data_IF_321891216780
#
_entry.id   IF_321891216780
#
_cell.length_a   1.000
_cell.length_b   1.000
_cell.length_c   1.000
_cell.angle_alpha   90.00
_cell.angle_beta   90.00
_cell.angle_gamma   90.00
#
_symmetry.space_group_name_H-M   'P 1'
#
loop_
_entity.id
_entity.type
_entity.pdbx_description
1 polymer ?
#
# COMPACT_ATOMS: atom_id res chain seq x y z
N UNK A 1 -6.66 -25.94 -8.03
CA UNK A 1 -6.91 -25.23 -9.74
C UNK A 1 -5.48 -25.21 -10.20
N UNK A 2 -4.86 -25.24 -11.55
CA UNK A 2 -4.02 -24.63 -12.36
C UNK A 2 -4.45 -23.71 -13.30
N UNK A 3 -3.85 -23.06 -13.29
CA UNK A 3 -3.60 -22.20 -14.51
C UNK A 3 -2.78 -21.97 -15.46
N UNK A 4 -3.08 -22.03 -16.78
CA UNK A 4 -1.31 -21.44 -17.33
C UNK A 4 -1.66 -20.45 -17.72
N UNK A 5 -0.26 -19.49 -17.77
CA UNK A 5 -0.14 -18.33 -18.86
C UNK A 5 0.55 -17.97 -19.74
N UNK A 6 0.84 -17.02 -20.47
CA UNK A 6 2.02 -17.23 -21.28
C UNK A 6 1.86 -18.20 -22.37
N UNK A 7 0.84 -18.83 -23.23
CA UNK A 7 0.80 -19.63 -23.87
C UNK A 7 0.85 -19.25 -25.23
N UNK A 8 1.80 -19.07 -25.92
CA UNK A 8 1.86 -18.32 -26.90
C UNK A 8 0.94 -19.26 -28.17
N UNK A 9 0.05 -18.44 -29.33
CA UNK A 9 -0.98 -18.71 -30.22
C UNK A 9 0.07 -19.69 -31.03
N UNK A 10 -0.22 -20.89 -31.63
CA UNK A 10 0.29 -21.94 -32.53
C UNK A 10 1.80 -22.57 -31.73
N UNK A 11 1.38 -22.86 -30.59
CA UNK A 11 1.81 -24.02 -29.41
C UNK A 11 1.28 -25.49 -30.19
N UNK A 12 2.16 -26.12 -30.89
CA UNK A 12 2.04 -27.57 -30.84
C UNK A 12 1.71 -28.18 -29.72
N UNK A 13 2.42 -27.93 -28.70
CA UNK A 13 2.68 -29.13 -27.30
C UNK A 13 2.80 -28.10 -25.98
N UNK A 14 1.76 -28.08 -25.20
CA UNK A 14 1.86 -27.33 -24.29
C UNK A 14 2.14 -28.19 -22.69
N UNK A 15 3.64 -27.80 -22.29
CA UNK A 15 4.18 -28.67 -21.17
C UNK A 15 4.04 -28.08 -19.71
N UNK A 16 3.09 -28.69 -18.98
CA UNK A 16 2.43 -27.94 -17.42
C UNK A 16 3.17 -28.79 -16.56
N UNK A 17 4.32 -28.19 -16.40
CA UNK A 17 5.30 -28.61 -14.94
C UNK A 17 4.06 -28.27 -13.54
N UNK A 18 3.70 -29.60 -12.75
CA UNK A 18 3.21 -29.47 -11.39
C UNK A 18 4.35 -29.52 -10.92
N UNK A 19 4.52 -28.69 -10.04
CA UNK A 19 5.57 -28.47 -8.80
C UNK A 19 5.19 -28.92 -7.82
N UNK A 20 6.03 -30.03 -6.82
CA UNK A 20 5.28 -30.29 -5.16
C UNK A 20 5.14 -28.73 -4.52
N UNK A 21 4.61 -28.62 -4.08
CA UNK A 21 3.90 -27.78 -2.88
C UNK A 21 5.16 -27.92 -2.06
N UNK A 22 6.38 -26.40 -2.11
CA UNK A 22 6.82 -26.04 -0.87
C UNK A 22 6.39 -26.38 0.78
N UNK A 23 6.98 -25.60 1.79
CA UNK A 23 6.52 -25.63 3.19
C UNK A 23 7.47 -24.85 3.72
N UNK A 24 7.08 -23.93 4.85
CA UNK A 24 7.45 -22.90 6.01
C UNK A 24 7.44 -23.86 6.93
N UNK A 25 8.64 -23.46 7.88
CA UNK A 25 8.53 -24.28 9.28
C UNK A 25 9.45 -22.72 10.29
N UNK A 26 8.71 -22.58 10.98
CA UNK A 26 9.38 -21.33 11.73
C UNK A 26 9.14 -20.82 13.15
N UNK A 27 9.81 -20.05 13.59
CA UNK A 27 10.34 -19.49 14.98
C UNK A 27 10.14 -18.38 15.48
N UNK A 28 9.40 -17.94 16.31
CA UNK A 28 8.70 -16.60 16.31
C UNK A 28 9.48 -16.22 17.97
N UNK A 29 10.43 -15.06 17.47
CA UNK A 29 11.26 -14.53 18.64
C UNK A 29 11.52 -13.40 19.47
N UNK A 30 10.93 -13.01 20.51
CA UNK A 30 11.05 -11.55 21.25
C UNK A 30 9.52 -10.93 20.99
N UNK A 31 8.25 -11.85 21.26
CA UNK A 31 6.94 -11.31 20.88
C UNK A 31 6.21 -11.89 22.59
N UNK A 32 6.02 -11.01 23.05
CA UNK A 32 5.85 -10.85 24.49
C UNK A 32 4.13 -11.93 24.81
N UNK A 33 3.46 -11.45 23.45
CA UNK A 33 2.14 -11.80 23.26
C UNK A 33 2.18 -12.77 21.99
N UNK A 34 1.52 -14.10 22.38
CA UNK A 34 1.40 -14.68 20.87
C UNK A 34 0.80 -13.74 20.05
N UNK A 35 1.94 -13.72 18.65
CA UNK A 35 0.70 -12.99 16.90
C UNK A 35 0.31 -14.13 16.92
N UNK A 36 -0.82 -13.34 15.85
CA UNK A 36 -0.84 -14.08 14.07
C UNK A 36 -0.30 -13.87 13.37
N UNK A 37 -0.26 -14.62 12.41
CA UNK A 37 1.20 -14.85 11.48
C UNK A 37 0.61 -14.98 10.02
N UNK A 38 0.97 -14.34 8.98
CA UNK A 38 0.67 -14.83 7.86
C UNK A 38 1.81 -14.56 6.47
N UNK A 39 1.47 -15.20 5.26
CA UNK A 39 2.69 -14.98 4.39
C UNK A 39 1.63 -14.40 3.36
N UNK A 40 2.80 -13.92 2.09
CA UNK A 40 2.36 -13.34 1.34
C UNK A 40 3.56 -12.78 0.10
N UNK A 41 3.13 -13.81 -1.04
CA UNK A 41 4.22 -13.75 -2.15
C UNK A 41 4.48 -12.54 -2.49
N UNK A 42 5.85 -12.54 -2.37
CA UNK A 42 6.30 -10.90 -3.51
C UNK A 42 5.78 -10.93 -4.63
N UNK A 43 5.23 -9.17 -5.04
CA UNK A 43 4.79 -9.15 -6.59
C UNK A 43 3.23 -9.34 -6.69
N UNK A 44 2.55 -10.22 -5.33
CA UNK A 44 1.22 -10.29 -5.93
C UNK A 44 0.84 -9.75 -3.90
N UNK A 45 -0.15 -8.96 -4.06
CA UNK A 45 -0.33 -7.67 -3.12
C UNK A 45 -1.54 -8.94 -2.62
N UNK A 46 -2.44 -9.52 -3.09
CA UNK A 46 -3.72 -9.67 -2.91
C UNK A 46 -3.61 -11.46 -2.04
N UNK A 47 -2.97 -11.79 -2.50
CA UNK A 47 -2.78 -13.30 -1.86
C UNK A 47 -2.28 -13.33 -0.36
N UNK A 48 -3.29 -13.10 0.47
CA UNK A 48 -3.05 -13.66 1.90
C UNK A 48 -3.17 -14.99 2.64
N UNK A 49 -2.04 -16.23 2.76
CA UNK A 49 -2.27 -17.20 3.59
C UNK A 49 -1.85 -16.79 4.69
N UNK A 50 -3.13 -17.38 5.71
CA UNK A 50 -2.99 -17.49 7.56
C UNK A 50 -1.84 -18.56 7.44
N UNK A 51 -0.90 -18.49 8.13
CA UNK A 51 -0.09 -19.26 8.97
C UNK A 51 -0.87 -19.91 10.13
N UNK A 52 -0.55 -21.11 10.67
CA UNK A 52 -0.97 -21.87 11.67
C UNK A 52 0.19 -21.40 12.52
N UNK A 53 0.20 -20.97 13.92
CA UNK A 53 0.82 -20.43 15.44
C UNK A 53 0.37 -21.25 15.77
N UNK A 54 1.68 -22.20 16.62
CA UNK A 54 1.61 -22.95 17.61
C UNK A 54 2.41 -22.72 19.09
N UNK A 55 2.24 -21.80 19.95
CA UNK A 55 3.25 -21.31 20.89
C UNK A 55 4.30 -20.36 20.05
N UNK A 56 5.85 -20.43 20.04
CA UNK A 56 6.45 -19.97 19.31
C UNK A 56 6.76 -20.27 17.43
N UNK A 57 5.73 -21.65 17.14
CA UNK A 57 6.27 -22.54 16.07
C UNK A 57 5.27 -21.69 15.21
N UNK A 58 5.77 -21.72 13.65
CA UNK A 58 4.79 -21.42 12.68
C UNK A 58 5.39 -22.07 11.70
N UNK A 59 3.94 -22.79 10.99
CA UNK A 59 3.97 -23.48 10.07
C UNK A 59 2.75 -23.23 8.95
N UNK A 60 3.19 -23.25 7.47
CA UNK A 60 2.24 -23.25 6.19
C UNK A 60 3.33 -24.26 5.76
N UNK A 61 1.98 -24.87 4.78
CA UNK A 61 1.97 -25.92 3.69
C UNK A 61 1.63 -25.35 2.80
N UNK A 62 2.21 -26.07 1.21
CA UNK A 62 1.05 -25.62 0.13
C UNK A 62 1.39 -24.62 -0.63
N UNK A 63 3.19 -24.12 -0.68
CA UNK A 63 3.05 -22.82 -1.08
C UNK A 63 3.71 -23.41 -2.20
N UNK A 64 3.87 -22.38 -3.23
CA UNK A 64 4.66 -22.39 -4.57
C UNK A 64 6.04 -21.91 -4.63
N UNK A 65 6.91 -22.36 -4.99
CA UNK A 65 7.95 -21.91 -5.23
C UNK A 65 8.23 -19.98 -5.53
N UNK A 66 8.83 -19.74 -4.72
CA UNK A 66 8.96 -18.12 -4.73
C UNK A 66 9.62 -17.81 -3.52
N UNK A 67 9.87 -16.26 -3.44
CA UNK A 67 9.80 -15.32 -2.61
C UNK A 67 8.28 -14.63 -1.69
N UNK A 68 8.72 -15.23 -0.81
CA UNK A 68 7.72 -14.59 0.42
C UNK A 68 7.60 -13.71 1.33
N UNK A 69 7.21 -12.60 1.50
CA UNK A 69 7.08 -12.00 3.22
C UNK A 69 6.37 -12.64 4.30
N UNK A 70 6.50 -12.99 4.69
CA UNK A 70 6.29 -13.43 6.30
C UNK A 70 5.95 -12.23 7.48
N UNK A 71 5.13 -12.37 7.98
CA UNK A 71 4.62 -11.41 8.98
C UNK A 71 3.93 -12.21 9.94
N UNK A 72 4.55 -11.45 11.49
CA UNK A 72 3.46 -11.70 12.60
C UNK A 72 3.26 -10.56 13.04
N UNK A 73 2.04 -10.30 13.75
CA UNK A 73 1.58 -9.11 14.90
C UNK A 73 1.07 -9.55 16.22
N UNK A 74 1.19 -9.09 17.08
CA UNK A 74 0.43 -9.31 18.41
C UNK A 74 0.29 -7.82 18.61
N UNK A 75 -0.42 -7.39 19.27
CA UNK A 75 -1.15 -6.00 20.03
C UNK A 75 -0.05 -4.83 19.39
N UNK A 76 0.65 -4.25 19.83
CA UNK A 76 1.80 -3.00 19.16
C UNK A 76 2.83 -4.33 18.99
N UNK A 77 3.29 -5.66 19.13
CA UNK A 77 4.69 -5.99 18.68
C UNK A 77 4.37 -6.79 16.90
N UNK A 78 5.20 -6.00 16.08
CA UNK A 78 5.22 -6.67 15.12
C UNK A 78 6.58 -6.94 13.98
N UNK A 79 6.92 -8.21 13.40
CA UNK A 79 7.67 -8.68 12.81
C UNK A 79 7.89 -8.96 11.63
N UNK A 80 8.38 -8.55 10.03
CA UNK A 80 8.49 -9.14 9.19
C UNK A 80 9.93 -9.48 8.80
N UNK A 81 10.18 -10.84 7.87
CA UNK A 81 11.34 -11.11 6.86
C UNK A 81 10.71 -11.77 5.26
N UNK A 82 11.31 -11.86 4.94
CA UNK A 82 11.51 -12.26 3.62
C UNK A 82 12.00 -13.77 3.09
N UNK A 83 11.84 -14.66 2.93
CA UNK A 83 11.82 -16.24 2.93
C UNK A 83 11.40 -16.65 1.39
N UNK A 84 12.55 -17.72 1.64
CA UNK A 84 12.54 -18.48 0.02
C UNK A 84 11.84 -19.51 0.54
N UNK A 85 10.37 -19.99 -0.66
CA UNK A 85 9.98 -21.80 -0.50
C UNK A 85 10.49 -22.23 -1.55
N UNK A 86 11.33 -23.55 -1.47
CA UNK A 86 11.54 -24.47 -2.74
C UNK A 86 10.72 -25.04 -2.93
N UNK A 87 10.60 -25.31 -4.09
CA UNK A 87 9.51 -26.48 -4.24
C UNK A 87 9.60 -28.27 -3.40
N UNK A 88 8.56 -28.31 -3.40
CA UNK A 88 9.12 -29.86 -2.66
C UNK A 88 9.68 -29.98 -1.43
N UNK A 89 10.11 -28.99 -0.97
CA UNK A 89 11.19 -28.83 0.35
C UNK A 89 10.45 -28.03 1.68
N UNK A 90 10.82 -27.93 2.46
CA UNK A 90 10.65 -27.12 3.56
C UNK A 90 11.86 -27.04 4.01
N UNK A 91 11.28 -25.14 3.94
CA UNK A 91 12.73 -24.08 4.32
C UNK A 91 11.92 -23.25 5.63
N UNK A 92 13.47 -23.59 6.68
CA UNK A 92 13.00 -23.04 7.82
C UNK A 92 13.63 -21.54 8.24
N UNK A 93 12.93 -20.91 8.99
CA UNK A 93 13.06 -19.32 9.54
C UNK A 93 12.96 -19.02 10.77
N UNK A 94 14.08 -18.26 11.03
CA UNK A 94 13.43 -17.57 12.34
C UNK A 94 12.87 -16.04 11.85
N UNK A 95 11.91 -16.12 12.72
CA UNK A 95 11.24 -14.33 12.28
C UNK A 95 11.51 -13.64 14.03
N UNK A 96 12.46 -12.68 13.87
CA UNK A 96 13.05 -12.20 15.57
C UNK A 96 12.17 -10.93 15.19
N UNK A 97 10.96 -10.35 16.49
CA UNK A 97 11.04 -8.69 16.57
C UNK A 97 11.43 -7.97 16.49
N UNK A 98 11.95 -6.96 15.91
CA UNK A 98 13.08 -5.50 15.85
C UNK A 98 12.66 -5.22 17.15
N UNK A 99 13.64 -3.67 18.07
CA UNK A 99 13.47 -3.36 18.84
C UNK A 99 12.47 -2.11 18.68
N UNK A 100 11.63 -1.64 19.09
CA UNK A 100 11.13 -0.54 19.13
C UNK A 100 11.64 0.89 18.58
N UNK A 101 11.00 1.49 17.86
CA UNK A 101 11.11 3.16 17.69
C UNK A 101 9.45 3.82 18.62
N UNK A 102 9.67 5.22 18.61
CA UNK A 102 8.54 5.75 19.00
C UNK A 102 8.14 7.08 18.00
N UNK A 103 7.10 6.71 17.49
CA UNK A 103 6.61 7.72 16.46
C UNK A 103 5.56 8.62 16.98
N UNK A 104 5.52 9.78 16.76
CA UNK A 104 4.88 11.08 17.01
C UNK A 104 4.07 11.92 15.71
N UNK A 105 2.73 10.97 15.40
CA UNK A 105 2.47 11.87 13.69
C UNK A 105 1.73 12.70 14.10
N UNK A 106 1.52 13.88 13.51
CA UNK A 106 0.73 14.83 13.06
C UNK A 106 -0.02 14.67 11.67
N UNK A 107 -1.42 14.42 11.83
CA UNK A 107 -1.95 13.88 10.37
C UNK A 107 -2.69 15.31 10.42
N UNK A 108 -2.75 15.75 9.00
CA UNK A 108 -3.18 16.81 8.90
C UNK A 108 -4.06 16.79 7.13
N UNK A 109 -5.21 17.78 7.42
CA UNK A 109 -5.98 18.09 5.28
C UNK A 109 -4.82 18.50 5.05
N UNK A 110 -4.30 17.61 3.67
CA UNK A 110 -3.36 17.86 2.35
C UNK A 110 -3.40 19.20 2.06
N UNK A 111 -4.69 19.84 1.62
CA UNK A 111 -4.98 21.34 1.15
C UNK A 111 -5.26 21.93 1.65
N UNK A 112 -5.38 22.30 3.29
CA UNK A 112 -5.85 23.40 3.95
C UNK A 112 -4.58 23.36 4.91
N UNK A 113 -3.93 22.49 5.16
CA UNK A 113 -2.89 21.78 6.40
C UNK A 113 -3.66 21.91 7.91
N UNK A 114 -5.00 21.67 7.74
CA UNK A 114 -5.62 21.74 8.75
C UNK A 114 -5.49 20.59 9.92
N UNK A 115 -5.15 20.24 11.38
CA UNK A 115 -4.61 19.23 11.89
C UNK A 115 -6.55 18.14 12.13
N UNK A 116 -6.48 16.99 11.77
CA UNK A 116 -7.51 16.14 11.98
C UNK A 116 -7.58 14.89 12.90
N UNK A 117 -8.55 15.62 13.80
CA UNK A 117 -9.16 14.62 15.04
C UNK A 117 -9.62 13.49 14.76
N UNK A 118 -9.15 12.65 15.77
CA UNK A 118 -10.34 11.24 15.63
C UNK A 118 -10.13 9.91 14.37
N UNK A 119 -8.28 10.34 14.30
CA UNK A 119 -8.13 9.79 12.53
C UNK A 119 -7.18 8.68 13.61
N UNK A 120 -7.35 7.26 13.26
CA UNK A 120 -6.91 5.92 14.03
C UNK A 120 -5.71 5.31 13.02
N UNK A 121 -4.35 6.23 13.64
CA UNK A 121 -3.66 5.33 12.84
C UNK A 121 -2.77 4.00 13.65
N UNK A 122 -1.77 3.44 12.82
CA UNK A 122 -1.03 2.30 13.14
C UNK A 122 0.32 2.46 12.60
N UNK A 123 1.50 1.74 12.92
CA UNK A 123 2.81 1.54 12.68
C UNK A 123 2.75 -0.26 11.77
N UNK A 124 3.43 -0.79 10.98
CA UNK A 124 3.67 -2.03 10.79
C UNK A 124 4.50 -1.98 10.29
N UNK A 125 5.46 -2.85 9.96
CA UNK A 125 7.20 -3.08 9.32
C UNK A 125 6.18 -3.67 7.64
N UNK A 126 7.21 -2.81 6.64
CA UNK A 126 6.77 -2.94 5.47
C UNK A 126 8.45 -3.55 4.80
N UNK A 127 8.04 -4.72 3.89
CA UNK A 127 8.74 -5.75 3.06
C UNK A 127 8.77 -5.43 1.55
N UNK A 128 9.85 -4.96 0.95
CA UNK A 128 9.60 -4.66 -0.31
C UNK A 128 8.02 -4.41 -0.90
N UNK A 129 7.56 -3.28 -0.47
CA UNK A 129 6.31 -2.81 -0.59
C UNK A 129 5.25 -3.51 0.18
N UNK A 130 5.25 -4.22 0.70
CA UNK A 130 4.15 -5.02 1.30
C UNK A 130 4.12 -4.67 2.78
N UNK A 131 2.97 -4.70 3.04
CA UNK A 131 2.62 -4.28 4.25
C UNK A 131 2.28 -5.20 5.47
N UNK A 132 2.84 -4.85 6.59
CA UNK A 132 2.55 -5.97 7.75
C UNK A 132 1.23 -5.93 8.47
N UNK A 133 0.01 -4.52 7.90
CA UNK A 133 -1.29 -4.71 8.75
C UNK A 133 -2.23 -5.96 8.00
N UNK A 134 -2.00 -6.64 9.43
CA UNK A 134 -3.31 -7.56 9.43
C UNK A 134 -4.71 -7.09 8.82
N UNK A 135 -5.42 -7.88 7.96
CA UNK A 135 -6.91 -7.81 7.88
C UNK A 135 -7.75 -8.12 8.71
N UNK A 136 -8.20 -7.65 10.23
CA UNK A 136 -8.77 -7.82 11.42
C UNK A 136 -7.96 -6.95 12.14
N UNK A 137 -6.68 -6.87 12.52
CA UNK A 137 -6.53 -6.39 13.79
C UNK A 137 -6.82 -4.87 13.97
N UNK A 138 -7.38 -4.38 14.58
CA UNK A 138 -8.38 -3.12 15.22
C UNK A 138 -7.32 -2.56 16.48
N UNK A 139 -6.61 -2.44 16.83
CA UNK A 139 -5.59 -1.50 17.40
C UNK A 139 -5.21 -0.14 16.99
N UNK A 140 -5.80 0.46 16.51
CA UNK A 140 -5.16 1.86 15.66
C UNK A 140 -5.91 3.24 16.80
N UNK A 141 -4.10 3.97 17.63
CA UNK A 141 -4.61 5.18 18.33
C UNK A 141 -5.62 6.36 17.60
N UNK A 142 -6.56 6.56 17.80
CA UNK A 142 -7.35 8.03 17.75
C UNK A 142 -6.33 9.03 17.51
N UNK A 143 -6.20 10.11 16.59
CA UNK A 143 -5.16 11.41 17.02
C UNK A 143 -6.46 12.30 18.00
N UNK A 144 -5.67 13.18 18.49
CA UNK A 144 -6.09 13.88 19.61
C UNK A 144 -6.78 15.63 18.63
N UNK A 145 -7.23 16.44 18.95
CA UNK A 145 -7.48 17.97 18.77
C UNK A 145 -6.95 18.42 17.70
N UNK A 146 -5.53 18.29 18.20
CA UNK A 146 -4.10 19.03 17.21
C UNK A 146 -3.85 17.77 16.39
N UNK A 147 -4.84 16.50 15.94
CA UNK A 147 -4.25 15.59 15.09
C UNK A 147 -2.96 15.10 15.42
N UNK A 148 -2.87 15.08 16.52
CA UNK A 148 -1.41 14.42 16.72
C UNK A 148 -1.55 12.72 17.59
N UNK A 149 -1.04 12.26 17.73
CA UNK A 149 -0.92 10.16 17.98
C UNK A 149 0.54 10.21 18.41
N UNK A 150 0.62 9.60 19.40
CA UNK A 150 1.81 8.84 19.72
C UNK A 150 1.89 7.17 19.60
N UNK A 151 2.50 6.47 19.11
CA UNK A 151 2.47 5.36 18.98
C UNK A 151 3.82 4.70 19.02
N UNK A 152 4.33 3.74 19.61
CA UNK A 152 5.00 2.90 19.55
C UNK A 152 4.98 1.63 18.44
N UNK A 153 6.22 1.35 17.80
CA UNK A 153 6.17 0.21 16.66
C UNK A 153 7.91 -0.46 16.56
N UNK A 154 7.69 -0.90 15.42
CA UNK A 154 8.47 -1.72 15.37
C UNK A 154 10.11 -0.91 13.98
N UNK A 155 11.12 -0.83 14.78
CA UNK A 155 12.72 -0.56 14.36
C UNK A 155 12.92 -0.79 12.72
N UNK A 156 13.20 -0.11 11.51
CA UNK A 156 13.59 -1.01 9.99
C UNK A 156 12.31 -0.22 9.02
N UNK A 157 12.50 -0.31 8.09
CA UNK A 157 11.08 0.17 7.23
C UNK A 157 9.92 -0.40 7.45
N UNK A 158 9.35 0.77 7.82
CA UNK A 158 7.64 0.84 8.02
C UNK A 158 6.43 1.44 7.49
N UNK A 159 5.50 1.11 7.30
CA UNK A 159 4.51 1.85 6.92
C UNK A 159 3.79 2.66 8.21
N UNK A 160 3.89 3.62 8.16
CA UNK A 160 2.46 4.20 9.21
C UNK A 160 1.01 4.51 7.97
N UNK A 161 0.16 4.10 9.08
CA UNK A 161 -0.82 3.96 8.27
C UNK A 161 -2.08 4.66 8.76
N UNK A 162 -2.92 5.51 8.45
CA UNK A 162 -3.46 6.40 8.88
C UNK A 162 -5.53 6.70 8.28
N UNK A 163 -6.57 5.80 9.33
CA UNK A 163 -8.03 5.43 8.53
C UNK A 163 -8.67 6.91 8.76
N UNK A 164 -8.94 7.48 8.19
CA UNK A 164 -9.96 8.91 8.48
C UNK A 164 -11.29 8.40 7.98
N UNK A 165 -11.38 6.90 8.44
CA UNK A 165 -13.56 6.59 7.86
C UNK A 165 -14.31 6.70 8.30
N UNK A 166 -14.31 7.68 9.35
CA UNK A 166 -15.98 8.50 10.13
C UNK A 166 -16.22 9.90 8.44
N UNK A 167 -15.08 10.17 8.17
CA UNK A 167 -15.75 11.28 7.24
C UNK A 167 -15.37 11.23 5.50
N UNK A 168 -15.69 10.04 5.16
CA UNK A 168 -15.62 10.31 3.61
C UNK A 168 -14.02 10.30 2.76
N UNK A 169 -13.15 10.84 3.70
CA UNK A 169 -11.71 11.03 3.57
C UNK A 169 -11.01 9.82 3.08
N UNK A 170 -9.76 10.70 2.44
CA UNK A 170 -8.73 8.93 2.29
C UNK A 170 -8.24 8.53 3.38
N UNK A 171 -7.25 6.89 3.25
CA UNK A 171 -6.19 6.71 4.28
C UNK A 171 -5.36 7.95 3.90
N UNK A 172 -4.22 8.09 4.97
CA UNK A 172 -3.03 8.75 5.09
C UNK A 172 -2.18 7.61 5.00
N UNK A 173 -1.18 7.63 4.54
CA UNK A 173 0.20 7.11 4.84
C UNK A 173 1.74 7.53 4.69
N UNK A 174 2.29 7.22 5.20
CA UNK A 174 3.67 7.25 5.14
C UNK A 174 4.46 6.14 5.33
N UNK A 175 5.50 6.27 4.73
CA UNK A 175 6.52 4.96 4.31
C UNK A 175 8.10 5.62 4.96
N UNK A 176 8.56 5.26 6.01
CA UNK A 176 9.59 5.87 6.90
C UNK A 176 10.50 4.59 7.35
N UNK A 177 11.77 4.62 7.40
CA UNK A 177 12.71 3.87 7.88
C UNK A 177 13.28 4.68 9.89
N UNK A 178 12.89 4.23 10.55
CA UNK A 178 12.98 4.17 11.70
C UNK A 178 13.84 3.18 12.56
N UNK A 179 15.03 3.83 13.09
CA UNK A 179 15.84 3.49 14.25
C UNK A 179 15.48 2.76 15.27
N UNK A 180 15.83 1.92 15.89
CA UNK A 180 16.21 1.37 16.96
C UNK A 180 16.07 2.38 18.41
N UNK A 181 15.04 2.55 19.38
CA UNK A 181 14.81 3.29 20.22
C UNK A 181 15.39 5.00 20.16
N UNK A 182 14.37 5.37 19.29
CA UNK A 182 14.95 6.50 18.51
C UNK A 182 13.39 7.18 18.32
N UNK A 183 12.70 8.38 18.54
CA UNK A 183 11.62 9.43 18.33
C UNK A 183 11.61 9.99 16.81
N UNK A 184 10.85 9.42 16.01
CA UNK A 184 10.59 9.85 14.60
C UNK A 184 9.05 11.00 14.88
N UNK A 185 9.33 12.11 14.13
CA UNK A 185 8.29 12.74 13.83
C UNK A 185 7.66 12.39 12.20
N UNK A 186 6.40 12.33 12.42
CA UNK A 186 5.92 12.04 10.25
C UNK A 186 4.69 12.77 10.43
N UNK A 187 4.81 13.45 9.70
CA UNK A 187 3.09 14.01 9.56
C UNK A 187 2.62 13.58 8.21
N UNK A 188 1.48 13.34 8.59
CA UNK A 188 0.42 12.40 7.68
C UNK A 188 -0.41 12.96 6.63
N UNK A 189 -0.35 13.27 5.89
CA UNK A 189 -1.17 13.67 4.72
C UNK A 189 -2.69 13.14 4.71
N UNK A 190 -3.74 13.56 4.64
CA UNK A 190 -4.95 13.22 4.13
C UNK A 190 -5.83 13.93 3.62
N UNK A 191 -6.38 13.54 2.22
CA UNK A 191 -7.30 14.45 1.18
C UNK A 191 -8.51 14.20 1.98
N UNK A 192 -9.56 15.86 2.47
CA UNK A 192 -10.65 15.50 3.08
C UNK A 192 -11.42 15.78 1.71
N UNK A 193 -12.28 14.69 1.45
CA UNK A 193 -13.40 14.48 0.29
C UNK A 193 -14.51 15.69 0.78
N UNK A 194 -14.17 16.48 -0.66
CA UNK A 194 -15.22 17.66 -1.08
C UNK A 194 -16.02 17.00 -2.24
N UNK A 195 -17.57 17.29 -1.85
CA UNK A 195 -18.28 16.58 -2.90
C UNK A 195 -18.80 15.08 -3.13
N UNK A 196 -19.28 14.90 -4.23
CA UNK A 196 -19.37 13.60 -4.69
C UNK A 196 -18.50 12.21 -4.87
N UNK A 197 -17.60 12.18 -4.74
CA UNK A 197 -16.67 11.46 -4.96
C UNK A 197 -15.99 10.71 -6.05
N UNK A 198 -16.50 11.38 -6.93
CA UNK A 198 -15.86 10.74 -8.41
C UNK A 198 -14.43 11.18 -9.11
N UNK A 199 -13.41 10.34 -8.49
CA UNK A 199 -12.17 10.52 -8.45
C UNK A 199 -11.60 10.20 -9.93
N UNK A 200 -10.58 10.00 -9.92
CA UNK A 200 -9.33 9.85 -11.28
C UNK A 200 -10.27 8.98 -12.80
N UNK A 201 -10.67 7.74 -12.29
CA UNK A 201 -11.42 7.47 -13.59
C UNK A 201 -12.32 7.82 -14.04
N UNK A 202 -13.19 8.42 -12.95
CA UNK A 202 -14.73 8.84 -13.77
C UNK A 202 -14.24 10.28 -13.78
N UNK A 203 -13.63 11.43 -14.22
CA UNK A 203 -13.49 12.61 -14.08
C UNK A 203 -12.22 12.44 -15.25
N UNK A 204 -11.24 11.62 -15.49
CA UNK A 204 -10.37 11.68 -16.46
C UNK A 204 -10.34 10.55 -17.29
N UNK A 205 -10.46 9.68 -17.11
CA UNK A 205 -10.61 8.57 -17.53
C UNK A 205 -9.29 7.56 -17.47
N UNK A 206 -8.74 7.79 -16.38
CA UNK A 206 -7.26 6.85 -16.24
C UNK A 206 -7.43 6.53 -14.46
N UNK A 207 -7.17 5.09 -14.50
CA UNK A 207 -6.63 4.43 -13.34
C UNK A 207 -5.17 4.56 -13.03
N UNK A 208 -4.40 4.93 -11.95
CA UNK A 208 -3.07 4.62 -11.15
C UNK A 208 -3.61 3.66 -10.37
N UNK A 209 -2.34 2.97 -10.42
CA UNK A 209 -1.81 1.86 -9.36
C UNK A 209 -0.89 1.33 -9.17
N UNK A 210 -0.17 2.29 -7.55
CA UNK A 210 1.37 2.01 -7.75
C UNK A 210 1.64 1.55 -6.43
N UNK A 211 2.32 0.54 -6.51
CA UNK A 211 2.89 0.60 -5.25
C UNK A 211 4.12 1.51 -4.45
N UNK A 212 3.22 2.20 -3.22
CA UNK A 212 4.06 2.39 -2.69
C UNK A 212 4.41 4.54 -2.95
N UNK A 213 3.49 4.78 -2.90
CA UNK A 213 2.87 6.32 -3.63
C UNK A 213 3.62 6.97 -5.31
N UNK A 214 3.59 5.66 -6.09
CA UNK A 214 4.47 6.62 -7.46
C UNK A 214 3.25 6.61 -8.27
N UNK A 215 1.85 6.00 -8.02
CA UNK A 215 0.86 6.76 -8.99
C UNK A 215 1.07 7.27 -10.87
N UNK A 216 1.54 5.37 -10.78
CA UNK A 216 1.79 5.36 -12.38
C UNK A 216 0.55 4.84 -13.15
N UNK A 217 0.06 5.62 -13.96
CA UNK A 217 -1.01 5.52 -14.92
C UNK A 217 -1.08 4.05 -15.76
N UNK A 218 -1.65 2.98 -15.05
CA UNK A 218 -2.07 1.89 -15.53
C UNK A 218 -3.58 1.73 -16.47
N UNK A 219 -3.74 2.49 -17.16
CA UNK A 219 -5.26 2.60 -17.92
C UNK A 219 -5.41 3.61 -18.33
N UNK A 220 -5.70 4.08 -18.92
CA UNK A 220 -6.64 5.28 -20.02
C UNK A 220 -7.41 4.64 -20.49
N UNK A 221 -8.69 5.12 -20.69
CA UNK A 221 -9.96 5.17 -21.34
C UNK A 221 -10.43 5.64 -22.65
N UNK A 222 -10.29 4.38 -24.03
CA UNK A 222 -10.42 5.30 -25.03
C UNK A 222 -11.22 6.53 -25.09
N UNK A 223 -10.66 7.44 -25.77
CA UNK A 223 -11.24 8.92 -25.32
C UNK A 223 -11.65 9.35 -24.62
N UNK A 224 -11.20 9.18 -23.22
CA UNK A 224 -11.43 9.94 -22.02
C UNK A 224 -10.29 11.16 -22.07
N UNK A 225 -10.40 11.88 -21.38
CA UNK A 225 -9.85 13.01 -20.89
C UNK A 225 -8.63 13.13 -20.97
N UNK A 226 -8.04 12.38 -20.40
CA UNK A 226 -6.61 12.20 -20.18
C UNK A 226 -5.82 11.63 -21.42
N UNK A 227 -6.33 10.36 -22.09
CA UNK A 227 -5.70 10.06 -23.43
C UNK A 227 -6.16 11.13 -24.23
N UNK A 228 -7.24 12.09 -24.26
CA UNK A 228 -7.08 13.08 -25.52
C UNK A 228 -5.79 14.21 -25.21
N UNK A 229 -5.83 14.18 -23.85
CA UNK A 229 -4.71 15.30 -22.95
C UNK A 229 -3.19 14.52 -23.40
N UNK A 230 -2.77 13.66 -24.01
CA UNK A 230 -1.58 13.34 -24.84
C UNK A 230 -0.82 12.35 -23.10
N UNK A 231 -2.09 12.10 -22.34
CA UNK A 231 -0.95 10.84 -21.06
C UNK A 231 -0.95 9.71 -21.69
N UNK A 232 -0.14 9.05 -20.86
CA UNK A 232 0.26 7.49 -21.74
C UNK A 232 -0.12 6.56 -20.30
N UNK A 233 -0.09 5.18 -20.62
CA UNK A 233 0.36 4.31 -19.65
C UNK A 233 1.80 3.99 -19.45
N UNK A 234 2.00 4.64 -17.88
CA UNK A 234 3.54 4.33 -17.47
C UNK A 234 4.11 5.83 -17.17
N UNK A 235 3.09 6.81 -17.35
CA UNK A 235 3.25 7.90 -16.45
C UNK A 235 2.92 8.12 -15.31
N UNK A 236 4.03 8.74 -14.33
CA UNK A 236 3.78 8.77 -13.25
C UNK A 236 3.64 9.86 -12.61
N UNK A 237 2.29 9.91 -12.20
CA UNK A 237 1.47 11.26 -11.74
C UNK A 237 2.40 11.87 -10.42
N UNK A 238 3.17 12.80 -10.23
CA UNK A 238 3.95 13.12 -9.59
C UNK A 238 3.55 14.66 -8.88
N UNK A 239 2.77 15.27 -9.25
CA UNK A 239 2.05 17.05 -9.11
C UNK A 239 1.09 17.15 -10.14
N UNK A 240 0.22 17.83 -8.68
CA UNK A 240 -1.74 17.95 -9.30
C UNK A 240 -1.78 19.51 -8.89
N UNK A 241 -1.86 20.43 -10.29
CA UNK A 241 -1.48 21.96 -9.60
C UNK A 241 -1.10 22.25 -8.87
N UNK A 242 0.37 22.05 -9.29
CA UNK A 242 1.63 22.14 -8.52
C UNK A 242 1.58 21.70 -7.38
N UNK A 243 0.97 20.82 -6.74
CA UNK A 243 1.00 20.52 -5.43
C UNK A 243 1.46 19.08 -5.54
N UNK A 244 2.88 18.71 -4.89
CA UNK A 244 3.56 17.22 -4.77
C UNK A 244 2.53 16.28 -4.23
N UNK A 245 1.96 15.16 -5.20
CA UNK A 245 1.35 14.30 -4.76
C UNK A 245 1.99 13.05 -3.93
N UNK A 246 3.57 12.58 -4.22
CA UNK A 246 3.96 11.71 -4.01
C UNK A 246 4.01 11.57 -2.73
N UNK A 247 3.66 12.02 -2.05
CA UNK A 247 3.29 11.82 -0.64
C UNK A 247 1.59 11.27 0.02
N UNK A 248 1.12 11.13 -1.30
CA UNK A 248 -0.75 10.51 -1.11
C UNK A 248 -0.54 9.32 -1.31
N UNK A 249 -1.57 8.82 -1.32
CA UNK A 249 -1.99 6.80 -1.38
C UNK A 249 -2.77 7.07 -2.38
N UNK A 250 -2.84 6.44 -3.75
CA UNK A 250 -3.73 6.30 -4.64
C UNK A 250 -5.06 6.80 -4.63
N UNK A 251 -5.51 6.78 -3.15
CA UNK A 251 -7.04 6.97 -2.77
C UNK A 251 -7.20 8.29 -2.57
N UNK A 252 -5.94 9.28 -1.76
CA UNK A 252 -5.61 10.49 -1.80
C UNK A 252 -5.44 11.27 -3.16
N UNK A 253 -4.93 10.54 -3.86
CA UNK A 253 -4.76 11.58 -5.30
C UNK A 253 -6.02 11.22 -5.94
N UNK A 254 -6.75 9.90 -6.25
CA UNK A 254 -8.09 9.96 -6.90
C UNK A 254 -9.42 11.05 -5.91
N UNK A 255 -9.06 11.41 -4.90
CA UNK A 255 -10.22 12.21 -3.79
C UNK A 255 -9.87 13.53 -4.44
N UNK A 256 -8.95 13.82 -4.46
CA UNK A 256 -7.91 15.53 -4.94
C UNK A 256 -8.39 15.66 -6.05
N UNK A 257 -8.65 14.69 -7.05
CA UNK A 257 -9.22 15.20 -8.57
C UNK A 257 -10.62 15.05 -8.21
N UNK A 258 -11.56 13.92 -7.49
CA UNK A 258 -12.89 14.05 -7.30
C UNK A 258 -12.99 15.00 -6.80
N UNK A 259 -12.46 16.10 -5.93
CA UNK A 259 -13.12 17.28 -5.52
C UNK A 259 -12.85 18.05 -6.23
N UNK A 260 -12.40 17.73 -7.59
CA UNK A 260 -12.17 19.37 -8.66
C UNK A 260 -13.89 19.17 -9.18
N UNK A 261 -14.23 20.41 -9.70
CA UNK A 261 -15.40 21.22 -10.61
C UNK A 261 -15.23 20.44 -11.34
N UNK A 262 -16.16 20.13 -12.58
CA UNK A 262 -16.27 19.85 -13.96
C UNK A 262 -16.23 21.04 -14.52
N UNK A 263 -15.51 20.66 -15.58
CA UNK A 263 -15.13 21.98 -16.59
C UNK A 263 -13.69 22.77 -16.20
N UNK A 264 -13.35 21.73 -14.77
CA UNK A 264 -11.88 23.23 -14.38
C UNK A 264 -11.05 22.34 -15.71
N UNK A 265 -9.70 23.14 -15.61
CA UNK A 265 -8.93 22.22 -16.10
C UNK A 265 -7.49 22.28 -14.57
N UNK A 266 -7.05 20.97 -14.45
CA UNK A 266 -6.16 20.15 -13.74
C UNK A 266 -4.69 19.99 -14.88
N UNK A 267 -3.57 20.43 -13.65
CA UNK A 267 -2.21 20.87 -14.16
C UNK A 267 -2.02 19.44 -13.46
N UNK A 268 -1.67 18.56 -14.39
CA UNK A 268 -0.92 16.79 -14.14
C UNK A 268 0.48 16.95 -14.28
N UNK A 269 1.56 17.49 -13.27
CA UNK A 269 2.77 17.24 -13.52
C UNK A 269 3.07 15.13 -13.70
N UNK A 270 3.55 14.73 -14.69
CA UNK A 270 4.11 13.65 -14.73
C UNK A 270 5.82 13.40 -15.06
N UNK A 271 6.00 12.27 -14.77
CA UNK A 271 7.60 11.43 -15.06
C UNK A 271 7.24 10.73 -16.50
N UNK A 272 8.02 10.98 -17.49
CA UNK A 272 7.78 10.04 -18.43
C UNK A 272 9.24 9.68 -19.12
N UNK A 273 9.31 8.51 -18.49
CA UNK A 273 11.38 8.02 -19.05
C UNK A 273 11.94 8.87 -18.33
N UNK A 274 11.51 9.09 -17.24
CA UNK A 274 12.52 10.26 -16.06
C UNK A 274 12.37 11.59 -16.70
N UNK A 275 11.96 12.19 -17.26
CA UNK A 275 11.33 13.53 -17.87
C UNK A 275 10.23 14.25 -17.20
N UNK A 276 10.34 15.25 -16.39
CA UNK A 276 9.20 15.55 -15.94
C UNK A 276 8.04 16.74 -17.11
N UNK A 277 6.97 16.60 -17.11
CA UNK A 277 5.83 17.08 -18.10
C UNK A 277 4.84 17.30 -17.45
N UNK A 278 4.43 19.14 -17.88
CA UNK A 278 3.08 19.21 -17.23
C UNK A 278 1.76 18.82 -18.32
N UNK A 279 0.76 17.92 -18.12
CA UNK A 279 -0.18 18.20 -19.14
C UNK A 279 -1.59 18.57 -18.74
N UNK A 280 -2.02 19.51 -19.22
CA UNK A 280 -3.26 19.86 -18.85
C UNK A 280 -4.87 19.18 -19.30
N UNK A 281 -5.12 19.06 -18.39
CA UNK A 281 -6.25 17.73 -18.63
C UNK A 281 -7.99 18.61 -17.90
N UNK A 282 -9.14 18.45 -19.06
CA UNK A 282 -10.25 18.84 -18.35
C UNK A 282 -11.28 18.01 -17.46
N UNK A 283 -11.32 18.20 -16.24
CA UNK A 283 -12.35 17.15 -15.42
C UNK A 283 -13.53 17.57 -16.12
N UNK A 284 -14.22 16.02 -16.55
CA UNK A 284 -15.37 15.61 -17.19
C UNK A 284 -16.39 15.31 -16.34
N UNK A 285 -17.43 15.19 -16.63
CA UNK A 285 -18.87 14.45 -16.41
C UNK A 285 -18.20 12.85 -15.95
N UNK A 286 -18.88 12.30 -15.15
CA UNK A 286 -18.85 10.66 -15.55
C UNK A 286 -18.98 10.10 -16.71
N UNK A 287 -18.07 9.57 -17.53
CA UNK A 287 -18.49 9.54 -19.26
C UNK A 287 -18.66 8.02 -19.12
N UNK A 288 -19.32 7.19 -18.31
CA UNK A 288 -20.37 6.33 -18.76
C UNK A 288 -21.85 6.37 -18.44
N UNK A 289 -22.07 7.91 -19.08
CA UNK A 289 -23.29 8.12 -19.28
C UNK A 289 -23.46 8.51 -21.05
#
# INVERSE_FOLDING_TARGET
>A
EASVADVRGGADEVVVRIEAPGALRGTLIGFAHRPDAWVRPLGNTIDVVPVRVDGESVAVDGLRAGRYAVFARSRDEAAAAEVEVVAGATTRFELRRPPDAHFVLRVVDFISGTPLAGVACSVAPSITGLEGSNPGVAAATPTDADGRVELDGPSGTVLVGCLARPRGNSEGAARVVAAAATTLEVEIPVVTQRGTGNGLGARLGLDVSGAGFQHPVVELRPGGAAERAGLRVGDLVVAIDGRDVTTLTDLGVDQLVGSTEVGATLALAVRRGGTARTVDVIVEGPWWR
#
